data_IF_267704511723
#
_entry.id   IF_267704511723
#
_cell.length_a   1.000
_cell.length_b   1.000
_cell.length_c   1.000
_cell.angle_alpha   90.00
_cell.angle_beta   90.00
_cell.angle_gamma   90.00
#
_symmetry.space_group_name_H-M   'P 1'
#
loop_
_entity.id
_entity.type
_entity.pdbx_description
1 polymer ?
#
# COMPACT_ATOMS: atom_id res chain seq x y z
N UNK A 1 -5.23 -20.91 -3.87
CA UNK A 1 -5.26 -19.51 -5.03
C UNK A 1 -4.48 -20.03 -6.10
N UNK A 2 -3.39 -20.89 -6.06
CA UNK A 2 -2.10 -21.25 -6.98
C UNK A 2 -2.76 -21.54 -7.73
N UNK A 3 -4.36 -22.00 -7.89
CA UNK A 3 -4.83 -22.89 -9.11
C UNK A 3 -5.30 -22.06 -10.67
N UNK A 4 -4.97 -20.74 -9.99
CA UNK A 4 -5.99 -19.85 -11.01
C UNK A 4 -4.82 -20.18 -12.43
N UNK A 5 -5.50 -20.29 -13.30
CA UNK A 5 -5.07 -20.50 -14.52
C UNK A 5 -4.93 -19.01 -15.68
N UNK A 6 -4.79 -18.37 -16.74
CA UNK A 6 -4.87 -17.00 -17.57
C UNK A 6 -6.11 -17.02 -17.64
N UNK A 7 -6.80 -18.37 -18.44
CA UNK A 7 -8.21 -18.69 -18.79
C UNK A 7 -9.06 -18.20 -17.73
N UNK A 8 -8.63 -18.38 -16.86
CA UNK A 8 -9.91 -17.73 -15.28
C UNK A 8 -9.65 -16.28 -15.47
N UNK A 9 -8.63 -15.73 -15.84
CA UNK A 9 -8.73 -14.32 -15.76
C UNK A 9 -8.56 -13.69 -17.03
N UNK A 10 -9.00 -14.59 -17.99
CA UNK A 10 -8.86 -13.22 -19.22
C UNK A 10 -9.62 -12.37 -19.48
N UNK A 11 -11.38 -12.60 -19.06
CA UNK A 11 -12.37 -11.13 -19.21
C UNK A 11 -11.29 -10.25 -18.60
N UNK A 12 -10.91 -10.56 -17.60
CA UNK A 12 -10.40 -9.43 -16.95
C UNK A 12 -9.55 -8.01 -17.99
N UNK A 13 -9.21 -8.44 -19.10
CA UNK A 13 -8.60 -7.36 -20.24
C UNK A 13 -9.84 -6.98 -20.51
N UNK A 14 -11.35 -7.44 -20.56
CA UNK A 14 -12.27 -6.38 -21.51
C UNK A 14 -12.83 -5.39 -20.38
N UNK A 15 -13.03 -5.90 -18.84
CA UNK A 15 -13.42 -4.76 -18.33
C UNK A 15 -13.11 -4.23 -17.57
N UNK A 16 -11.25 -4.34 -17.28
CA UNK A 16 -10.33 -3.71 -16.33
C UNK A 16 -10.67 -2.26 -16.54
N UNK A 17 -11.21 -1.55 -17.84
CA UNK A 17 -10.85 -0.30 -17.41
C UNK A 17 -12.71 0.16 -17.05
N UNK A 18 -13.25 -0.34 -16.60
CA UNK A 18 -14.39 0.21 -15.82
C UNK A 18 -13.67 0.48 -14.20
N UNK A 19 -12.50 0.07 -13.95
CA UNK A 19 -12.03 0.02 -12.41
C UNK A 19 -11.22 1.00 -12.03
N UNK A 20 -10.89 1.62 -11.34
CA UNK A 20 -10.06 2.97 -11.17
C UNK A 20 -8.87 2.27 -10.70
N UNK A 21 -8.43 1.25 -10.21
CA UNK A 21 -7.42 0.85 -9.57
C UNK A 21 -7.51 -0.65 -9.68
N UNK A 22 -6.14 -1.34 -10.16
CA UNK A 22 -6.37 -2.94 -9.82
C UNK A 22 -5.63 -3.42 -8.85
N UNK A 23 -5.58 -3.71 -7.30
CA UNK A 23 -4.51 -4.39 -6.60
C UNK A 23 -4.21 -5.83 -6.70
N UNK A 24 -3.10 -6.16 -6.25
CA UNK A 24 -2.31 -7.17 -6.70
C UNK A 24 -1.86 -7.95 -5.43
N UNK A 25 -1.51 -9.22 -4.85
CA UNK A 25 -1.03 -10.04 -4.13
C UNK A 25 0.00 -10.93 -4.62
N UNK A 26 1.10 -11.14 -3.53
CA UNK A 26 1.81 -12.48 -4.10
C UNK A 26 1.31 -13.45 -3.59
N UNK A 27 0.24 -13.77 -3.34
CA UNK A 27 -0.68 -15.23 -2.74
C UNK A 27 -1.35 -15.72 -4.40
N UNK A 28 -0.85 -15.32 -5.39
CA UNK A 28 -1.40 -15.62 -6.89
C UNK A 28 -0.36 -16.50 -7.34
N UNK A 29 -0.49 -17.37 -8.40
CA UNK A 29 1.05 -17.35 -9.53
C UNK A 29 1.04 -16.24 -9.91
N UNK A 30 2.52 -16.19 -10.17
CA UNK A 30 3.21 -14.83 -10.65
C UNK A 30 2.94 -14.73 -11.79
N UNK A 31 2.71 -15.87 -12.83
CA UNK A 31 1.99 -15.02 -14.26
C UNK A 31 0.87 -14.33 -14.30
N UNK A 32 -0.06 -14.87 -12.98
CA UNK A 32 -1.19 -14.27 -13.15
C UNK A 32 -1.18 -12.76 -12.98
N UNK A 33 -0.34 -12.59 -11.73
CA UNK A 33 -0.10 -10.90 -11.43
C UNK A 33 0.47 -10.15 -12.49
N UNK A 34 1.52 -10.76 -13.32
CA UNK A 34 2.13 -10.39 -14.82
C UNK A 34 1.16 -9.91 -15.59
N UNK A 35 0.67 -10.96 -15.95
CA UNK A 35 -1.08 -10.65 -16.78
C UNK A 35 -1.81 -9.83 -16.88
N UNK A 36 -2.28 -10.01 -15.37
CA UNK A 36 -3.28 -9.32 -15.21
C UNK A 36 -2.92 -7.48 -14.88
N UNK A 37 -1.78 -7.59 -14.50
CA UNK A 37 -1.15 -6.17 -14.65
C UNK A 37 -0.70 -5.24 -15.77
N UNK A 38 -0.48 -6.56 -16.78
CA UNK A 38 -0.50 -6.28 -18.44
C UNK A 38 -1.60 -5.40 -18.54
N UNK A 39 -2.91 -6.16 -18.22
CA UNK A 39 -3.94 -5.62 -18.77
C UNK A 39 -4.45 -4.64 -18.64
N UNK A 40 -3.93 -4.03 -16.84
CA UNK A 40 -4.49 -2.76 -16.97
C UNK A 40 -3.32 -1.54 -17.03
N UNK A 41 -2.49 -2.22 -17.02
CA UNK A 41 -0.94 -1.06 -18.48
C UNK A 41 -1.42 -0.36 -19.42
N UNK A 42 -1.92 -1.42 -20.21
CA UNK A 42 -2.61 -1.25 -21.36
C UNK A 42 -3.68 -0.18 -21.74
N UNK A 43 -4.23 -0.39 -20.87
CA UNK A 43 -5.93 0.21 -20.56
C UNK A 43 -5.54 1.52 -19.65
N UNK A 44 -4.60 1.95 -19.37
CA UNK A 44 -4.27 3.10 -18.59
C UNK A 44 -4.48 2.71 -17.02
N UNK A 45 -5.07 2.12 -16.60
CA UNK A 45 -5.81 1.77 -14.97
C UNK A 45 -4.20 1.69 -14.14
N UNK A 46 -4.51 2.11 -13.37
CA UNK A 46 -3.52 2.17 -12.12
C UNK A 46 -3.45 0.73 -11.84
N UNK A 47 -2.09 0.53 -11.58
CA UNK A 47 -1.98 -0.97 -10.30
C UNK A 47 -1.04 -0.94 -9.10
N UNK A 48 -1.46 -1.29 -8.22
CA UNK A 48 -1.09 -1.42 -6.82
C UNK A 48 -0.73 -2.81 -7.06
N UNK A 49 0.77 -2.95 -6.18
CA UNK A 49 1.28 -4.29 -6.00
C UNK A 49 1.72 -4.34 -4.24
N UNK A 50 0.58 -5.09 -2.94
CA UNK A 50 1.08 -5.38 -1.87
C UNK A 50 2.13 -6.71 -2.63
N UNK A 51 3.09 -6.48 -1.78
CA UNK A 51 4.42 -7.44 -2.30
C UNK A 51 4.69 -8.17 -0.99
N UNK A 52 3.63 -8.40 -0.59
CA UNK A 52 3.45 -9.61 0.29
C UNK A 52 2.83 -11.01 -0.04
N UNK A 53 3.40 -12.22 0.41
CA UNK A 53 4.95 -12.54 0.57
C UNK A 53 5.71 -12.14 -0.40
N UNK A 54 7.07 -11.93 0.37
CA UNK A 54 8.45 -11.58 -0.44
C UNK A 54 8.04 -12.64 -1.73
N UNK A 55 8.86 -11.96 -3.04
CA UNK A 55 8.98 -13.09 -4.00
C UNK A 55 9.95 -12.47 -5.04
N UNK A 56 10.70 -12.83 -5.86
CA UNK A 56 11.02 -12.10 -6.73
C UNK A 56 10.12 -11.39 -7.80
N UNK A 57 10.32 -10.14 -8.48
CA UNK A 57 9.50 -9.98 -9.23
C UNK A 57 10.22 -9.77 -10.68
N UNK A 58 9.61 -10.13 -12.03
CA UNK A 58 9.88 -9.59 -12.88
C UNK A 58 9.96 -8.22 -13.40
N UNK A 59 11.04 -7.61 -14.34
CA UNK A 59 11.12 -5.94 -14.54
C UNK A 59 9.78 -5.90 -15.51
N UNK A 60 9.04 -6.65 -16.14
CA UNK A 60 8.16 -6.42 -16.91
C UNK A 60 6.89 -6.18 -15.63
N UNK A 61 6.51 -7.32 -14.65
CA UNK A 61 5.85 -6.68 -13.64
C UNK A 61 6.23 -5.27 -13.09
N UNK A 62 7.20 -5.06 -12.85
CA UNK A 62 7.91 -3.84 -11.87
C UNK A 62 7.66 -2.35 -12.87
N UNK A 63 7.82 -2.65 -14.13
CA UNK A 63 7.30 -1.73 -14.99
C UNK A 63 6.03 -1.28 -15.51
N UNK A 64 5.19 -2.28 -14.98
CA UNK A 64 3.65 -1.80 -15.37
C UNK A 64 2.86 -1.38 -13.77
N UNK A 65 3.67 -1.16 -12.89
CA UNK A 65 3.60 -0.49 -10.91
C UNK A 65 2.91 0.68 -11.00
N UNK A 66 1.85 1.34 -10.93
CA UNK A 66 2.09 2.41 -10.41
C UNK A 66 1.86 2.31 -8.96
N UNK A 67 1.77 1.92 -8.43
CA UNK A 67 2.27 1.32 -7.04
C UNK A 67 3.26 0.24 -6.52
N UNK A 68 4.13 0.33 -5.57
CA UNK A 68 4.02 -0.79 -5.06
C UNK A 68 4.31 -0.13 -3.34
N UNK A 69 4.20 -1.53 -2.60
CA UNK A 69 3.77 -1.19 -1.11
C UNK A 69 5.00 -2.63 -0.43
N UNK A 70 5.83 -2.59 -0.20
CA UNK A 70 6.53 -3.20 0.51
C UNK A 70 6.64 -3.10 1.72
N UNK A 71 6.32 -4.13 2.92
CA UNK A 71 7.20 -3.57 4.38
C UNK A 71 8.75 -3.55 4.71
N UNK A 72 9.46 -3.27 5.45
CA UNK A 72 11.19 -3.26 5.70
C UNK A 72 11.70 -4.28 5.32
N UNK A 73 11.33 -5.67 5.44
CA UNK A 73 11.12 -6.64 5.11
C UNK A 73 11.09 -6.53 3.56
N UNK A 74 10.16 -6.48 3.10
CA UNK A 74 10.52 -7.04 1.58
C UNK A 74 11.20 -6.54 1.03
N UNK A 75 10.66 -5.15 1.15
CA UNK A 75 11.80 -4.04 0.47
C UNK A 75 13.22 -4.15 0.47
N UNK A 76 13.60 -4.40 1.63
CA UNK A 76 15.28 -5.41 1.67
C UNK A 76 15.14 -6.37 0.63
N UNK A 77 14.28 -7.37 0.63
CA UNK A 77 14.19 -8.84 -0.09
C UNK A 77 13.94 -8.19 -1.68
N UNK A 78 13.29 -7.52 -2.11
CA UNK A 78 13.50 -6.95 -3.27
C UNK A 78 14.85 -6.18 -3.90
N UNK A 79 15.52 -4.94 -2.46
CA UNK A 79 16.39 -4.60 -3.42
C UNK A 79 17.74 -4.84 -3.16
N UNK A 80 17.88 -5.78 -1.95
CA UNK A 80 19.19 -6.09 -1.47
C UNK A 80 19.66 -5.45 -0.37
N UNK A 81 18.92 -3.98 -0.06
CA UNK A 81 19.35 -3.13 0.76
C UNK A 81 18.32 -3.10 2.20
N UNK A 82 18.95 -3.66 2.93
CA UNK A 82 18.26 -3.56 4.66
C UNK A 82 18.01 -1.85 5.21
N UNK A 83 17.09 -1.61 5.38
CA UNK A 83 16.57 -0.23 6.08
C UNK A 83 17.10 -0.87 7.84
N UNK A 84 18.00 0.37 8.18
CA UNK A 84 18.44 -0.21 9.55
C UNK A 84 17.57 0.75 10.68
N UNK A 85 16.93 0.21 11.67
CA UNK A 85 16.06 0.92 12.35
C UNK A 85 17.27 1.87 13.08
N UNK A 86 16.62 3.38 13.65
CA UNK A 86 17.49 4.05 14.76
C UNK A 86 16.13 4.37 15.86
N UNK A 87 15.73 4.15 16.46
CA UNK A 87 15.18 4.11 17.74
C UNK A 87 13.86 3.59 17.59
N UNK A 88 13.25 5.07 17.05
CA UNK A 88 11.51 4.58 16.74
C UNK A 88 11.71 5.36 15.19
N UNK A 89 12.69 5.65 14.48
CA UNK A 89 12.87 6.01 13.20
C UNK A 89 13.74 5.07 12.58
N UNK A 90 13.80 5.25 11.16
CA UNK A 90 14.57 4.52 10.10
C UNK A 90 15.80 4.86 9.44
N UNK A 91 16.90 4.74 9.37
CA UNK A 91 17.81 5.19 8.39
C UNK A 91 17.39 5.59 7.35
N UNK A 92 17.82 7.55 6.91
CA UNK A 92 17.15 7.72 6.29
C UNK A 92 18.04 7.85 4.77
N UNK A 93 19.35 7.55 4.56
CA UNK A 93 20.01 7.02 3.26
C UNK A 93 19.74 5.37 2.97
N UNK A 94 19.29 4.72 3.74
CA UNK A 94 18.93 3.07 3.37
C UNK A 94 17.21 3.48 2.82
N UNK A 95 16.95 4.05 3.20
CA UNK A 95 15.15 3.98 2.54
C UNK A 95 15.48 5.33 1.27
N UNK A 96 16.34 6.00 1.51
CA UNK A 96 16.11 6.99 -0.20
C UNK A 96 16.89 5.89 -1.18
N UNK A 97 17.93 4.98 -0.43
CA UNK A 97 18.44 4.25 -1.37
C UNK A 97 17.56 2.58 -2.23
N UNK A 98 16.45 2.69 -0.83
CA UNK A 98 15.58 1.65 -1.01
C UNK A 98 14.15 2.19 -2.56
N UNK A 99 14.01 3.24 -1.82
CA UNK A 99 12.92 4.11 -2.99
C UNK A 99 13.83 4.27 -4.16
N UNK A 100 14.80 4.75 -4.44
CA UNK A 100 15.59 4.80 -5.66
C UNK A 100 16.15 3.50 -6.37
N UNK A 101 16.29 2.81 -5.80
CA UNK A 101 16.88 1.43 -6.66
C UNK A 101 14.43 0.74 -6.87
N UNK A 102 13.89 0.89 -6.10
CA UNK A 102 12.58 0.25 -6.92
C UNK A 102 12.19 1.09 -8.17
N UNK A 103 12.23 2.40 -7.72
CA UNK A 103 11.80 3.40 -8.99
C UNK A 103 12.67 3.35 -10.31
N UNK A 104 14.10 3.24 -10.17
CA UNK A 104 14.90 2.95 -10.80
C UNK A 104 14.95 1.05 -12.32
N UNK A 105 13.63 0.70 -11.40
CA UNK A 105 13.41 -0.74 -11.83
C UNK A 105 11.89 -0.28 -12.73
N UNK A 106 11.55 0.89 -12.50
CA UNK A 106 10.50 1.21 -13.55
C UNK A 106 8.66 1.84 -12.48
N UNK A 107 9.26 0.86 -11.07
CA UNK A 107 7.95 1.90 -10.77
C UNK A 107 7.66 3.01 -10.59
N UNK A 108 6.61 3.76 -10.52
CA UNK A 108 6.10 5.02 -10.64
C UNK A 108 6.31 5.66 -8.83
N UNK A 109 5.49 4.89 -8.29
CA UNK A 109 5.35 5.48 -7.01
C UNK A 109 5.99 3.99 -5.78
N UNK A 110 6.35 4.26 -4.86
CA UNK A 110 7.11 3.43 -3.80
C UNK A 110 6.57 3.53 -2.21
N UNK A 111 5.80 3.22 -2.16
CA UNK A 111 5.45 3.25 -0.07
C UNK A 111 6.13 2.01 0.28
N UNK A 112 6.52 2.71 1.76
CA UNK A 112 7.38 1.73 2.18
C UNK A 112 6.62 1.76 3.92
N UNK A 113 6.04 0.48 4.29
CA UNK A 113 5.53 0.21 5.90
C UNK A 113 6.39 -0.09 6.49
N UNK A 114 6.77 1.05 7.63
CA UNK A 114 7.85 0.41 8.12
C UNK A 114 7.87 0.58 10.00
N UNK A 115 6.20 -0.48 10.16
CA UNK A 115 5.85 -0.56 11.47
C UNK A 115 5.58 0.49 12.53
N UNK A 116 6.36 0.64 13.32
CA UNK A 116 6.24 1.57 14.78
C UNK A 116 6.73 2.76 14.36
N UNK A 117 7.88 2.81 13.08
CA UNK A 117 8.14 4.30 12.91
C UNK A 117 7.24 4.92 11.50
N UNK A 118 5.98 4.15 11.32
CA UNK A 118 5.09 4.67 10.00
C UNK A 118 4.93 4.01 8.98
N UNK A 119 4.87 5.46 7.59
CA UNK A 119 5.07 4.98 6.35
C UNK A 119 5.32 6.14 5.43
N UNK A 120 5.88 6.12 4.28
CA UNK A 120 6.70 6.49 3.62
C UNK A 120 6.31 6.24 2.30
N UNK A 121 5.83 7.40 1.55
CA UNK A 121 5.22 7.28 -0.45
C UNK A 121 6.15 8.13 -1.11
N UNK A 122 7.02 7.71 -1.77
CA UNK A 122 7.71 8.58 -2.48
C UNK A 122 7.47 8.30 -4.27
N UNK A 123 7.25 9.44 -4.89
CA UNK A 123 6.69 9.32 -6.52
C UNK A 123 7.34 10.68 -7.30
N UNK A 124 6.61 11.24 -8.21
CA UNK A 124 7.21 12.39 -8.70
C UNK A 124 7.63 14.10 -8.00
N UNK A 125 6.33 13.83 -6.73
CA UNK A 125 5.99 14.60 -6.28
C UNK A 125 7.31 15.18 -5.35
N UNK A 126 7.89 14.07 -4.56
CA UNK A 126 8.76 13.96 -3.90
C UNK A 126 8.41 12.82 -3.07
N UNK A 127 8.86 12.80 -1.79
CA UNK A 127 8.86 11.67 -0.35
C UNK A 127 7.68 12.47 0.20
N UNK A 128 6.21 11.42 1.19
CA UNK A 128 5.86 12.19 1.87
C UNK A 128 5.93 10.95 3.02
N UNK A 129 6.24 11.69 4.34
CA UNK A 129 5.81 10.40 5.41
C UNK A 129 5.02 11.00 6.20
N UNK A 130 4.54 9.77 6.90
CA UNK A 130 3.31 9.90 7.51
C UNK A 130 4.03 8.93 9.12
N UNK A 131 4.02 10.20 9.98
CA UNK A 131 3.75 8.90 11.56
C UNK A 131 3.05 7.56 11.31
N UNK A 132 3.55 6.87 12.25
CA UNK A 132 2.84 5.89 13.15
C UNK A 132 1.70 6.73 13.95
N UNK A 133 0.56 6.56 14.16
CA UNK A 133 -0.17 6.47 15.25
C UNK A 133 -0.30 5.64 16.78
N UNK A 134 0.62 6.30 17.36
CA UNK A 134 1.01 5.05 18.47
C UNK A 134 -0.36 5.43 19.63
N UNK A 135 -1.58 5.39 19.34
CA UNK A 135 -2.50 5.32 20.21
C UNK A 135 -3.38 4.37 20.59
N UNK A 136 -3.01 3.30 20.39
CA UNK A 136 -3.82 2.07 20.87
C UNK A 136 -2.60 0.82 21.87
N UNK A 137 -3.09 -0.10 22.10
CA UNK A 137 -2.71 -0.93 22.45
C UNK A 137 -2.56 -2.11 21.40
N UNK A 138 -1.78 -2.51 20.40
CA UNK A 138 -1.23 -3.64 19.50
C UNK A 138 -1.61 -4.97 20.32
N UNK A 139 -3.36 -5.43 19.57
CA UNK A 139 -2.94 -6.92 19.55
C UNK A 139 -3.37 -7.69 19.11
N UNK A 140 -2.98 -7.20 17.98
CA UNK A 140 -2.93 -8.52 16.60
C UNK A 140 -2.40 -7.60 15.46
N UNK A 141 -1.13 -8.25 14.92
CA UNK A 141 -0.88 -7.02 14.03
C UNK A 141 -1.71 -7.63 12.76
N UNK A 142 -2.34 -8.89 12.88
CA UNK A 142 -3.08 -9.69 11.22
C UNK A 142 -3.79 -8.46 10.49
N UNK A 143 -3.20 -8.68 9.06
CA UNK A 143 -4.23 -7.85 8.14
C UNK A 143 -4.02 -6.32 8.30
N UNK A 144 -2.53 -5.81 9.48
CA UNK A 144 -2.53 -4.15 9.30
C UNK A 144 -1.96 -3.66 7.78
N UNK A 145 -0.91 -5.09 6.81
CA UNK A 145 -0.82 -4.23 5.89
C UNK A 145 -2.07 -4.10 4.69
N UNK A 146 -2.56 -5.14 5.07
CA UNK A 146 -3.53 -5.20 3.99
C UNK A 146 -4.87 -4.26 3.96
N UNK A 147 -5.46 -3.68 4.93
CA UNK A 147 -6.29 -2.47 5.64
C UNK A 147 -4.97 -1.09 5.21
N UNK A 148 -4.20 -1.23 5.63
CA UNK A 148 -3.44 0.13 4.98
C UNK A 148 -3.08 0.27 3.63
N UNK A 149 -2.85 -0.79 2.63
CA UNK A 149 -2.97 -0.51 1.40
C UNK A 149 -4.23 -0.54 0.58
N UNK A 150 -5.22 -1.57 1.25
CA UNK A 150 -6.97 -0.92 1.19
C UNK A 150 -7.61 0.49 1.16
N UNK A 151 -7.39 1.13 2.37
CA UNK A 151 -7.55 2.46 2.18
C UNK A 151 -6.21 3.93 2.15
N UNK A 152 -5.09 3.12 1.26
CA UNK A 152 -4.56 3.96 0.98
C UNK A 152 -5.12 4.06 -0.91
N UNK A 153 -5.58 3.04 -1.23
CA UNK A 153 -5.40 2.97 -2.74
C UNK A 153 -7.26 3.37 -2.53
N UNK A 154 -7.70 3.48 -2.30
CA UNK A 154 -9.72 3.39 -1.68
C UNK A 154 -9.59 5.28 -1.51
N UNK A 155 -8.66 5.79 -0.51
CA UNK A 155 -8.13 7.33 -0.52
C UNK A 155 -8.27 7.87 -1.65
N UNK A 156 -7.15 7.28 -2.28
CA UNK A 156 -6.50 7.80 -4.10
C UNK A 156 -7.45 7.70 -5.03
N UNK A 157 -8.33 6.57 -5.07
CA UNK A 157 -9.12 6.86 -6.01
C UNK A 157 -10.49 7.76 -5.82
N UNK A 158 -10.25 7.98 -4.60
CA UNK A 158 -11.44 9.12 -4.13
C UNK A 158 -11.04 10.58 -4.53
N UNK A 159 -9.92 10.10 -4.66
CA UNK A 159 -9.34 12.07 -4.74
C UNK A 159 -8.01 12.99 -3.90
N UNK A 160 -7.92 12.16 -3.13
CA UNK A 160 -7.05 12.56 -2.34
C UNK A 160 -5.32 12.33 -2.29
N UNK A 161 -4.65 13.62 -2.05
CA UNK A 161 -3.30 13.24 -2.81
C UNK A 161 -2.82 12.34 -2.00
N UNK A 162 -1.21 11.90 -2.02
CA UNK A 162 -0.58 10.57 -1.38
C UNK A 162 -0.38 11.04 0.11
N UNK A 163 -0.02 12.23 0.52
CA UNK A 163 -0.04 12.65 1.61
C UNK A 163 -1.09 12.28 2.55
N UNK A 164 -1.98 12.59 2.20
CA UNK A 164 -3.78 12.58 2.86
C UNK A 164 -3.91 10.83 2.61
N UNK A 165 -4.05 10.53 1.41
CA UNK A 165 -4.26 8.45 1.89
C UNK A 165 -3.03 7.83 2.35
N UNK A 166 -1.77 8.28 2.78
CA UNK A 166 -1.21 8.04 3.92
C UNK A 166 -1.19 7.93 5.18
N UNK A 167 -1.52 9.19 5.87
CA UNK A 167 -2.35 9.19 6.66
C UNK A 167 -3.57 9.00 7.38
N UNK A 168 -4.37 8.60 6.16
CA UNK A 168 -5.73 7.82 6.40
C UNK A 168 -5.37 6.84 6.67
N UNK A 169 -4.46 5.63 5.50
CA UNK A 169 -4.18 4.51 5.61
C UNK A 169 -3.15 4.14 7.59
N UNK A 170 -2.82 5.06 7.86
CA UNK A 170 -1.86 5.09 8.81
C UNK A 170 -3.12 4.72 10.07
N UNK A 171 -4.12 5.60 9.94
CA UNK A 171 -4.93 5.78 11.15
C UNK A 171 -6.04 4.17 10.92
N UNK A 172 -6.34 3.85 9.68
CA UNK A 172 -6.46 3.07 9.34
C UNK A 172 -6.26 1.28 10.05
N UNK A 173 -4.85 1.09 9.65
CA UNK A 173 -4.06 0.22 10.66
C UNK A 173 -4.15 0.75 11.82
N UNK A 174 -4.04 1.28 11.92
CA UNK A 174 -4.21 1.58 13.85
C UNK A 174 -5.67 1.05 14.67
N UNK A 175 -6.06 0.91 14.08
CA UNK A 175 -7.58 0.02 14.32
C UNK A 175 -7.17 -1.28 14.36
N UNK A 176 -7.24 -1.54 12.95
CA UNK A 176 -7.20 -3.42 12.64
C UNK A 176 -6.37 -3.62 13.48
N UNK A 177 -4.66 -3.05 14.34
CA UNK A 177 -3.63 -3.88 15.00
C UNK A 177 -4.23 -3.71 16.36
N UNK A 178 -5.30 -3.24 16.75
CA UNK A 178 -5.91 -2.79 18.27
C UNK A 178 -7.09 -3.97 18.41
N UNK A 179 -7.45 -4.56 17.49
CA UNK A 179 -8.13 -6.16 17.26
C UNK A 179 -7.82 -7.11 16.99
N UNK A 180 -8.35 -7.93 17.22
CA UNK A 180 -8.00 -9.59 16.64
C UNK A 180 -8.68 -9.99 16.13
N UNK A 181 -8.16 -11.05 14.60
CA UNK A 181 -7.66 -11.27 13.57
C UNK A 181 -8.27 -10.68 12.86
N UNK A 182 -7.90 -11.13 11.20
CA UNK A 182 -8.33 -10.93 9.93
C UNK A 182 -9.49 -9.54 9.69
N UNK A 183 -10.49 -10.10 8.90
CA UNK A 183 -11.28 -9.77 8.75
C UNK A 183 -11.87 -8.89 9.91
N UNK A 184 -12.36 -9.44 10.84
CA UNK A 184 -13.19 -8.87 11.41
C UNK A 184 -12.52 -7.53 12.43
N UNK A 185 -10.60 -7.28 12.28
CA UNK A 185 -10.52 -6.61 12.61
C UNK A 185 -10.60 -4.50 11.93
N UNK A 186 -10.90 -5.10 10.82
CA UNK A 186 -11.04 -4.05 9.58
C UNK A 186 -12.08 -3.09 9.99
N UNK A 187 -11.47 -1.77 10.12
CA UNK A 187 -12.40 -1.03 10.55
C UNK A 187 -13.57 -0.28 9.73
N UNK A 188 -15.03 0.33 9.79
CA UNK A 188 -15.34 1.23 9.16
C UNK A 188 -14.93 2.39 8.94
N UNK A 189 -15.44 3.26 7.56
CA UNK A 189 -14.70 4.69 7.75
C UNK A 189 -15.35 5.60 8.54
N UNK A 190 -16.61 5.55 9.05
CA UNK A 190 -16.57 5.93 10.73
C UNK A 190 -15.97 5.88 11.80
N UNK A 191 -15.34 4.65 12.40
CA UNK A 191 -14.59 4.39 12.96
C UNK A 191 -12.94 4.92 12.79
N UNK A 192 -12.75 5.12 11.97
CA UNK A 192 -11.31 6.16 11.41
C UNK A 192 -11.49 7.44 11.28
N UNK A 193 -12.71 8.16 10.76
CA UNK A 193 -12.73 9.61 10.83
C UNK A 193 -13.17 9.93 12.58
N UNK A 194 -13.50 8.68 13.72
CA UNK A 194 -13.65 8.98 15.18
C UNK A 194 -12.59 9.46 15.47
N UNK A 195 -11.54 8.40 15.08
CA UNK A 195 -10.31 8.14 15.62
C UNK A 195 -9.43 9.35 15.48
N UNK A 196 -9.60 9.36 13.89
CA UNK A 196 -8.62 11.43 13.90
C UNK A 196 -9.50 12.42 14.44
N UNK A 197 -10.49 12.40 14.58
CA UNK A 197 -11.45 13.39 15.50
C UNK A 197 -10.30 13.51 16.85
N UNK A 198 -10.81 12.30 17.52
CA UNK A 198 -10.61 12.23 18.91
C UNK A 198 -8.95 12.91 19.22
N UNK A 199 -8.03 11.99 18.10
CA UNK A 199 -6.65 12.36 18.44
C UNK A 199 -6.45 14.14 17.67
N UNK A 200 -6.79 14.63 17.44
CA UNK A 200 -7.10 16.08 16.78
C UNK A 200 -6.35 16.23 16.05
N UNK A 201 -6.33 15.12 14.61
CA UNK A 201 -6.28 15.27 13.30
C UNK A 201 -5.93 16.56 12.57
N UNK A 202 -4.98 17.26 12.47
CA UNK A 202 -5.07 18.56 11.26
C UNK A 202 -4.32 18.72 9.92
N UNK A 203 -4.57 17.39 9.76
CA UNK A 203 -3.05 17.40 8.53
C UNK A 203 -4.37 17.19 7.36
N UNK A 204 -5.56 17.53 6.73
CA UNK A 204 -6.48 17.59 5.85
C UNK A 204 -7.83 17.78 6.63
N UNK A 205 -8.83 18.53 5.74
CA UNK A 205 -9.85 18.38 6.03
C UNK A 205 -10.63 17.30 6.37
N UNK A 206 -11.38 16.79 6.88
CA UNK A 206 -12.13 15.25 7.18
C UNK A 206 -13.10 15.64 6.41
N UNK A 207 -13.66 16.31 6.11
CA UNK A 207 -14.71 16.76 5.09
C UNK A 207 -14.38 16.06 3.73
N UNK A 208 -13.00 15.68 3.29
CA UNK A 208 -12.67 15.25 2.19
C UNK A 208 -13.06 13.64 2.13
N UNK A 209 -13.07 13.16 3.49
CA UNK A 209 -13.94 11.76 3.37
C UNK A 209 -14.79 11.15 3.29
N UNK A 210 -16.02 12.31 2.91
CA UNK A 210 -17.14 11.93 2.50
C UNK A 210 -17.36 11.20 1.35
N UNK A 211 -16.72 11.83 0.50
CA UNK A 211 -16.69 11.59 -0.85
C UNK A 211 -16.74 9.42 -0.71
N UNK A 212 -16.20 8.77 0.12
CA UNK A 212 -15.98 7.17 0.41
C UNK A 212 -17.17 6.97 1.64
N UNK A 213 -18.27 7.66 1.38
CA UNK A 213 -19.35 6.93 2.27
C UNK A 213 -20.55 6.79 1.30
#
# INVERSE_FOLDING_TARGET
>A
NMAITPDDVAFVRDIVSEFDMVMLQLEIPMQINELVAQYAFEKGVPVMLNSAPSAPLSAALLSHLTYISPNEHEAADLTGIPIRKEGKSVNRDDLDAVIASLRGKGVQNVIITLGSAGAVVAGDSGIDFSPCVDVVEVKDPTAAGDSFVGAFCTAVCAGLNQRQALDFANYTATITVSQMGAQPSLPHLADVIELMQREQFDGFDLGLLDILK
#
